data_IF_291034993142
#
_entry.id   IF_291034993142
#
_cell.length_a   1.000
_cell.length_b   1.000
_cell.length_c   1.000
_cell.angle_alpha   90.00
_cell.angle_beta   90.00
_cell.angle_gamma   90.00
#
_symmetry.space_group_name_H-M   'P 1'
#
loop_
_entity.id
_entity.type
_entity.pdbx_description
1 polymer ?
#
# COMPACT_ATOMS: atom_id res chain seq x y z
N UNK A 1 21.29 10.88 5.33
CA UNK A 1 21.03 9.35 6.06
C UNK A 1 21.13 8.81 4.56
N UNK A 2 20.00 8.19 3.67
CA UNK A 2 19.95 7.09 2.80
C UNK A 2 21.34 7.08 1.94
N UNK A 3 21.89 7.81 1.55
CA UNK A 3 23.17 7.95 0.70
C UNK A 3 24.12 7.48 1.58
N UNK A 4 24.42 7.04 2.61
CA UNK A 4 25.51 6.26 3.43
C UNK A 4 25.33 5.14 3.65
N UNK A 5 24.08 4.90 2.99
CA UNK A 5 23.90 3.29 3.41
C UNK A 5 24.37 1.60 2.60
N UNK A 6 24.78 1.11 2.96
CA UNK A 6 25.13 -0.30 1.87
C UNK A 6 24.11 -0.72 0.96
N UNK A 7 23.98 -0.96 0.07
CA UNK A 7 22.83 -1.97 -0.79
C UNK A 7 22.20 -3.13 0.26
N UNK A 8 23.11 -3.78 0.84
CA UNK A 8 22.54 -4.65 1.58
C UNK A 8 21.76 -4.13 3.14
N UNK A 9 22.28 -3.22 3.55
CA UNK A 9 21.12 -2.22 4.57
C UNK A 9 20.33 -2.00 4.26
N UNK A 10 20.32 -1.02 3.07
CA UNK A 10 19.00 -0.90 2.34
C UNK A 10 17.76 -1.83 1.74
N UNK A 11 18.34 -2.97 1.25
CA UNK A 11 17.52 -4.24 0.92
C UNK A 11 16.42 -4.54 2.44
N UNK A 12 17.23 -4.85 3.59
CA UNK A 12 16.88 -5.61 4.97
C UNK A 12 16.05 -4.48 5.42
N UNK A 13 16.52 -2.92 5.65
CA UNK A 13 15.80 -1.43 5.89
C UNK A 13 14.32 -1.77 4.86
N UNK A 14 14.34 -2.27 3.58
CA UNK A 14 13.25 -2.02 2.82
C UNK A 14 12.10 -3.21 3.04
N UNK A 15 12.47 -4.58 3.49
CA UNK A 15 11.79 -5.89 3.81
C UNK A 15 11.24 -5.76 4.66
N UNK A 16 11.81 -4.58 5.96
CA UNK A 16 11.34 -5.05 7.06
C UNK A 16 10.07 -3.61 7.37
N UNK A 17 10.35 -2.44 6.33
CA UNK A 17 9.09 -1.55 6.35
C UNK A 17 8.13 -2.12 5.54
N UNK A 18 8.46 -2.67 4.00
CA UNK A 18 7.51 -3.18 3.62
C UNK A 18 6.54 -3.98 4.38
N UNK A 19 6.88 -4.98 5.30
CA UNK A 19 5.67 -5.55 6.12
C UNK A 19 5.28 -4.78 6.68
N UNK A 20 5.92 -4.02 7.88
CA UNK A 20 5.19 -2.55 8.27
C UNK A 20 3.66 -2.18 7.58
N UNK A 21 4.63 -1.81 6.36
CA UNK A 21 3.33 -1.11 5.14
C UNK A 21 2.05 -2.35 5.24
N UNK A 22 2.65 -3.32 4.91
CA UNK A 22 1.24 -4.43 4.69
C UNK A 22 0.30 -3.78 5.58
N UNK A 23 0.65 -4.22 7.16
CA UNK A 23 0.21 -4.44 8.26
C UNK A 23 -0.51 -3.25 8.43
N UNK A 24 -0.26 -1.68 7.78
CA UNK A 24 -0.88 -0.70 7.96
C UNK A 24 -1.66 -0.48 7.11
N UNK A 25 -1.57 -1.42 5.76
CA UNK A 25 -2.69 -0.90 4.60
C UNK A 25 -3.72 -1.90 5.10
N UNK A 26 -3.83 -3.03 5.51
CA UNK A 26 -4.72 -4.08 5.86
C UNK A 26 -5.57 -2.97 6.93
N UNK A 27 -4.84 -2.66 7.94
CA UNK A 27 -5.80 -2.42 8.74
C UNK A 27 -6.74 -1.20 8.81
N UNK A 28 -5.95 -0.42 7.34
CA UNK A 28 -6.33 0.83 6.56
C UNK A 28 -8.01 0.68 5.88
N UNK A 29 -7.55 -0.96 5.29
CA UNK A 29 -8.48 -1.56 4.26
C UNK A 29 -9.67 -1.99 5.20
N UNK A 30 -9.33 -2.57 6.45
CA UNK A 30 -10.69 -2.82 7.07
C UNK A 30 -11.46 -1.77 7.70
N UNK A 31 -10.45 -0.61 8.66
CA UNK A 31 -11.48 0.50 8.74
C UNK A 31 -12.10 1.38 7.28
N UNK A 32 -11.84 1.29 6.20
CA UNK A 32 -12.46 1.83 4.63
C UNK A 32 -13.44 1.25 4.35
N UNK A 33 -14.00 -0.64 4.65
CA UNK A 33 -14.69 -1.14 4.32
C UNK A 33 -15.98 -1.15 5.78
N UNK A 34 -16.05 -0.64 7.05
CA UNK A 34 -16.40 -0.19 8.02
C UNK A 34 -16.74 1.26 7.27
N UNK A 35 -16.23 2.08 7.10
CA UNK A 35 -16.34 3.47 6.60
C UNK A 35 -17.31 3.81 5.55
N UNK A 36 -17.24 2.49 4.33
CA UNK A 36 -18.34 2.46 3.28
C UNK A 36 -19.85 2.19 3.62
N UNK A 37 -20.10 1.94 4.56
CA UNK A 37 -21.61 1.29 5.49
C UNK A 37 -21.93 2.77 6.27
N UNK A 38 -20.76 2.90 7.53
CA UNK A 38 -21.66 4.13 8.25
C UNK A 38 -21.12 5.24 7.57
N UNK A 39 -20.42 5.52 6.80
CA UNK A 39 -20.86 7.17 5.85
C UNK A 39 -21.19 7.05 5.06
N UNK A 40 -21.01 6.06 3.90
CA UNK A 40 -22.19 6.25 2.69
C UNK A 40 -22.90 5.48 2.19
N UNK A 41 -23.39 4.33 3.29
CA UNK A 41 -24.97 4.07 3.05
C UNK A 41 -25.61 4.38 3.97
N UNK A 42 -27.11 4.70 3.65
CA UNK A 42 -28.19 5.12 4.24
C UNK A 42 -28.76 4.39 5.98
N UNK A 43 -28.12 2.85 5.67
CA UNK A 43 -28.69 1.97 6.63
C UNK A 43 -28.55 2.41 7.98
N UNK A 44 -27.70 2.96 8.58
CA UNK A 44 -27.75 4.02 9.98
C UNK A 44 -28.57 4.96 10.04
N UNK A 45 -28.20 6.29 8.57
CA UNK A 45 -28.81 7.29 9.17
C UNK A 45 -29.80 7.11 8.76
N UNK A 46 -30.85 6.13 8.25
CA UNK A 46 -32.34 6.06 8.20
C UNK A 46 -32.85 5.81 9.48
N UNK A 47 -32.18 5.17 10.54
CA UNK A 47 -32.44 4.53 11.74
C UNK A 47 -32.66 5.98 13.12
N UNK A 48 -31.43 6.76 12.72
CA UNK A 48 -31.37 8.26 13.17
C UNK A 48 -32.02 9.31 12.97
N UNK A 49 -32.93 9.69 13.38
CA UNK A 49 -34.02 10.70 13.44
C UNK A 49 -33.32 11.96 13.49
N UNK A 50 -34.21 13.07 13.22
CA UNK A 50 -33.33 14.45 13.26
C UNK A 50 -33.89 14.82 15.15
N UNK A 51 -32.65 14.52 15.51
CA UNK A 51 -32.47 14.48 17.19
C UNK A 51 -31.10 15.02 17.96
N UNK A 52 -30.73 15.28 19.06
CA UNK A 52 -29.82 15.32 19.76
C UNK A 52 -28.75 13.45 19.14
N UNK A 53 -29.28 12.70 19.32
CA UNK A 53 -28.51 11.47 18.98
C UNK A 53 -28.17 11.36 17.53
N UNK A 54 -29.25 12.18 16.35
CA UNK A 54 -28.37 12.37 14.98
C UNK A 54 -26.80 13.20 15.14
N UNK A 55 -26.89 14.54 16.33
CA UNK A 55 -25.52 15.14 16.02
C UNK A 55 -24.65 14.05 16.56
N UNK A 56 -24.61 13.79 17.59
CA UNK A 56 -23.73 12.47 18.00
C UNK A 56 -23.30 11.39 17.49
N UNK A 57 -23.85 10.83 16.47
CA UNK A 57 -24.00 9.71 15.52
C UNK A 57 -23.26 10.64 14.15
N UNK A 58 -23.59 11.68 13.90
CA UNK A 58 -22.63 12.79 12.48
C UNK A 58 -21.61 13.01 13.38
N UNK A 59 -20.82 13.31 14.56
CA UNK A 59 -19.21 13.66 15.52
C UNK A 59 -18.76 11.98 14.76
N UNK A 60 -19.23 10.71 15.58
CA UNK A 60 -18.84 9.51 14.96
C UNK A 60 -18.23 9.78 13.93
N UNK A 61 -19.45 9.59 12.91
CA UNK A 61 -19.21 9.56 10.99
C UNK A 61 -17.62 10.65 11.06
N UNK A 62 -18.08 11.56 11.58
CA UNK A 62 -16.92 12.71 10.74
C UNK A 62 -15.44 11.69 11.59
N UNK A 63 -15.61 11.38 12.84
CA UNK A 63 -14.58 10.57 13.20
C UNK A 63 -13.69 9.40 12.86
N UNK A 64 -14.72 8.98 12.47
CA UNK A 64 -14.13 7.50 12.07
C UNK A 64 -13.45 7.69 9.89
N UNK A 65 -14.29 9.05 9.85
CA UNK A 65 -13.40 9.31 8.43
C UNK A 65 -12.35 10.15 8.42
N UNK A 66 -11.98 10.71 9.43
CA UNK A 66 -11.36 11.76 9.86
C UNK A 66 -9.45 10.89 9.85
N UNK A 67 -10.48 9.54 10.87
CA UNK A 67 -8.95 8.63 10.94
C UNK A 67 -8.63 8.43 9.99
N UNK A 68 -9.68 7.76 8.97
CA UNK A 68 -9.17 6.74 7.50
C UNK A 68 -8.27 7.49 6.31
N UNK A 69 -8.55 9.12 7.10
CA UNK A 69 -7.68 10.06 6.17
C UNK A 69 -6.10 10.12 6.89
N UNK A 70 -6.24 10.44 7.99
CA UNK A 70 -4.76 10.24 8.70
C UNK A 70 -3.87 9.06 8.32
N UNK A 71 -5.01 7.93 8.71
CA UNK A 71 -4.12 6.78 8.45
C UNK A 71 -3.27 6.57 6.59
N UNK A 72 -4.33 6.93 6.05
CA UNK A 72 -3.84 7.37 4.50
C UNK A 72 -2.89 7.82 4.31
N UNK A 73 -2.89 9.27 4.94
CA UNK A 73 -1.97 9.88 4.66
C UNK A 73 -0.37 9.43 5.55
N UNK A 74 -0.52 9.05 7.02
CA UNK A 74 0.51 8.24 7.27
C UNK A 74 1.50 7.46 6.36
N UNK A 75 0.70 6.96 5.39
CA UNK A 75 1.41 5.97 4.21
C UNK A 75 2.23 6.81 3.62
N UNK A 76 1.54 7.39 3.22
CA UNK A 76 2.38 8.64 2.22
C UNK A 76 2.56 10.10 2.53
N UNK A 77 3.46 10.18 3.78
CA UNK A 77 4.40 10.85 4.50
C UNK A 77 5.54 10.59 4.04
N UNK A 78 6.15 12.05 4.15
CA UNK A 78 7.67 12.72 3.45
C UNK A 78 8.48 11.36 3.98
N UNK A 79 9.13 10.67 3.55
CA UNK A 79 10.58 9.73 3.05
C UNK A 79 11.45 10.17 4.23
N UNK A 80 11.72 9.77 5.62
CA UNK A 80 12.66 9.79 6.94
C UNK A 80 12.94 8.66 6.97
N UNK A 81 14.09 8.21 7.46
CA UNK A 81 14.18 7.02 8.01
C UNK A 81 13.92 5.56 9.00
N UNK A 82 13.10 6.33 9.76
CA UNK A 82 12.08 6.35 11.18
C UNK A 82 10.96 6.15 10.81
N UNK A 83 10.54 6.68 9.43
CA UNK A 83 8.97 6.47 9.22
C UNK A 83 8.86 5.02 8.31
N UNK A 84 7.99 4.30 8.70
CA UNK A 84 7.36 3.01 8.08
C UNK A 84 6.36 3.71 7.12
N UNK A 85 6.53 3.91 5.94
CA UNK A 85 5.97 4.53 5.09
C UNK A 85 6.18 4.32 3.73
N UNK A 86 5.43 4.05 2.39
CA UNK A 86 5.84 3.75 0.89
C UNK A 86 6.86 4.88 0.16
N UNK A 87 6.80 6.11 0.70
CA UNK A 87 7.80 7.06 -0.02
C UNK A 87 9.30 6.81 0.95
N UNK A 88 9.45 6.12 1.87
CA UNK A 88 10.20 5.49 2.32
C UNK A 88 11.10 4.42 1.93
N UNK A 89 10.11 3.41 1.95
CA UNK A 89 10.46 2.37 0.88
C UNK A 89 10.90 2.65 -0.17
N UNK A 90 10.60 3.51 -1.35
CA UNK A 90 10.87 3.85 -2.65
C UNK A 90 12.04 4.54 -2.28
N UNK A 91 12.65 5.63 -1.65
CA UNK A 91 13.76 5.76 -1.34
C UNK A 91 14.75 5.28 -1.22
N UNK A 92 14.69 3.86 -0.74
CA UNK A 92 15.65 2.59 -0.12
C UNK A 92 15.97 2.24 -1.38
N UNK A 93 14.93 1.64 -2.38
CA UNK A 93 15.07 1.14 -3.42
C UNK A 93 14.83 1.64 -4.83
N UNK A 94 15.04 2.86 -4.44
CA UNK A 94 15.05 3.71 -5.96
C UNK A 94 16.72 3.79 -6.52
N UNK A 95 17.45 2.36 -6.30
CA UNK A 95 19.25 2.64 -6.37
C UNK A 95 19.27 1.42 -7.62
N UNK A 96 19.92 2.10 -8.95
CA UNK A 96 20.37 1.02 -9.63
C UNK A 96 20.77 -0.39 -9.27
N UNK A 97 21.72 -0.47 -8.40
CA UNK A 97 22.19 -1.60 -7.69
C UNK A 97 21.40 -2.26 -6.26
N UNK A 98 20.31 -1.86 -5.77
CA UNK A 98 19.83 -2.24 -5.07
C UNK A 98 18.58 -2.89 -5.73
N UNK A 99 17.93 -2.27 -7.13
CA UNK A 99 17.33 -2.79 -7.55
C UNK A 99 17.50 -4.09 -8.48
N UNK A 100 18.89 -4.33 -8.60
CA UNK A 100 19.75 -5.08 -9.29
C UNK A 100 19.76 -6.26 -7.71
N UNK A 101 20.31 -6.41 -6.62
CA UNK A 101 20.27 -6.57 -5.93
C UNK A 101 19.05 -7.88 -5.35
N UNK A 102 17.75 -7.21 -5.40
CA UNK A 102 16.69 -8.10 -5.47
C UNK A 102 16.29 -8.50 -6.21
N UNK A 103 16.61 -8.31 -7.46
CA UNK A 103 16.37 -8.93 -8.56
C UNK A 103 17.14 -10.10 -8.95
N UNK A 104 18.45 -10.15 -8.27
CA UNK A 104 18.87 -11.20 -8.46
C UNK A 104 18.91 -12.44 -6.92
N UNK A 105 18.45 -11.79 -5.72
CA UNK A 105 18.17 -12.44 -5.06
C UNK A 105 16.82 -13.35 -5.39
N UNK A 106 15.89 -12.24 -6.31
CA UNK A 106 14.58 -13.25 -6.54
C UNK A 106 15.33 -14.74 -8.29
N UNK A 107 16.34 -14.22 -8.56
CA UNK A 107 16.61 -15.11 -9.24
C UNK A 107 17.13 -16.38 -8.56
N UNK A 108 18.03 -16.37 -7.58
CA UNK A 108 18.65 -17.41 -6.72
C UNK A 108 17.67 -18.49 -6.29
N UNK A 109 16.71 -17.28 -5.68
CA UNK A 109 15.65 -18.21 -5.05
C UNK A 109 14.75 -19.22 -6.15
N UNK A 110 14.82 -18.79 -7.38
CA UNK A 110 13.96 -19.39 -8.35
C UNK A 110 14.77 -20.85 -8.97
N UNK A 111 15.99 -20.48 -9.00
CA UNK A 111 17.34 -21.52 -9.11
C UNK A 111 17.23 -22.39 -8.25
N UNK A 112 17.18 -22.06 -7.01
CA UNK A 112 17.34 -22.76 -5.73
C UNK A 112 16.15 -24.14 -5.47
N UNK A 113 14.84 -23.42 -6.03
CA UNK A 113 13.50 -24.63 -5.66
C UNK A 113 13.52 -25.54 -6.74
N UNK A 114 14.28 -25.60 -8.20
CA UNK A 114 14.64 -26.55 -8.72
C UNK A 114 15.43 -28.12 -8.12
N UNK A 115 14.36 -28.85 -7.56
CA UNK A 115 14.64 -30.16 -6.57
C UNK A 115 15.15 -30.68 -7.81
N UNK A 116 14.95 -32.00 -7.42
CA UNK A 116 15.89 -32.96 -8.35
C UNK A 116 14.43 -33.23 -9.71
N UNK A 117 15.35 -34.04 -10.47
CA UNK A 117 14.21 -34.80 -11.48
C UNK A 117 13.39 -35.53 -11.19
N UNK A 118 12.27 -35.08 -11.58
CA UNK A 118 11.16 -36.54 -10.81
C UNK A 118 10.88 -37.69 -11.84
N UNK A 119 11.65 -38.33 -10.89
CA UNK A 119 11.21 -39.83 -11.66
C UNK A 119 12.30 -39.77 -13.06
N UNK A 120 13.77 -39.64 -12.43
CA UNK A 120 14.69 -39.53 -13.35
C UNK A 120 14.81 -40.98 -14.10
N UNK A 121 15.15 -41.02 -15.66
CA UNK A 121 15.08 -42.31 -16.60
C UNK A 121 16.50 -43.27 -15.71
N UNK A 122 16.13 -44.14 -16.02
CA UNK A 122 16.83 -45.45 -15.18
C UNK A 122 18.34 -45.56 -15.95
N UNK A 123 18.65 -45.31 -17.64
CA UNK A 123 19.46 -44.81 -18.03
C UNK A 123 20.37 -43.60 -17.73
N UNK A 124 21.54 -43.98 -16.83
CA UNK A 124 22.72 -43.09 -16.40
C UNK A 124 23.09 -41.95 -17.30
N UNK A 125 22.89 -42.20 -18.38
CA UNK A 125 23.30 -41.01 -19.56
C UNK A 125 21.81 -40.03 -20.04
N UNK A 126 21.05 -40.83 -19.85
CA UNK A 126 19.96 -39.64 -20.46
C UNK A 126 19.63 -39.53 -18.71
N UNK A 127 19.55 -39.61 -17.41
CA UNK A 127 19.99 -38.85 -16.32
C UNK A 127 20.58 -38.02 -16.11
N UNK A 128 21.83 -38.12 -16.52
CA UNK A 128 22.88 -36.82 -16.79
C UNK A 128 22.03 -35.99 -17.75
N UNK A 129 21.80 -35.82 -18.90
CA UNK A 129 21.03 -35.28 -19.63
C UNK A 129 19.68 -34.47 -19.29
N UNK A 130 19.16 -35.24 -18.40
CA UNK A 130 17.93 -34.68 -18.21
C UNK A 130 18.02 -33.71 -16.94
N UNK A 131 19.27 -34.06 -15.85
CA UNK A 131 19.38 -33.21 -15.05
C UNK A 131 20.33 -31.81 -15.44
N UNK A 132 21.08 -32.16 -16.39
CA UNK A 132 21.44 -30.97 -16.95
C UNK A 132 20.48 -30.04 -17.71
N UNK A 133 19.43 -30.65 -18.60
CA UNK A 133 18.39 -30.06 -19.56
C UNK A 133 17.55 -29.09 -18.11
N UNK A 134 17.65 -30.08 -17.12
CA UNK A 134 16.51 -29.35 -15.89
C UNK A 134 17.18 -28.08 -15.02
N UNK A 135 18.75 -28.10 -14.93
CA UNK A 135 19.51 -27.35 -14.42
C UNK A 135 19.27 -25.91 -15.18
N UNK A 136 19.76 -26.25 -17.03
CA UNK A 136 19.41 -25.18 -17.75
C UNK A 136 18.41 -24.25 -17.57
N UNK A 137 17.07 -24.81 -17.29
CA UNK A 137 15.95 -24.35 -17.09
C UNK A 137 15.39 -23.37 -16.13
N UNK A 138 16.20 -23.97 -15.38
CA UNK A 138 16.10 -23.26 -13.31
C UNK A 138 16.58 -21.87 -14.21
N UNK A 139 17.83 -22.14 -14.23
CA UNK A 139 18.47 -20.87 -14.27
C UNK A 139 17.91 -20.32 -15.43
N UNK A 140 17.84 -20.65 -16.56
CA UNK A 140 16.74 -19.41 -17.61
C UNK A 140 15.76 -18.93 -16.69
N UNK A 141 14.87 -19.65 -15.73
CA UNK A 141 13.48 -19.32 -15.33
C UNK A 141 14.11 -18.15 -14.24
N UNK A 142 14.93 -18.21 -13.51
CA UNK A 142 15.76 -17.76 -12.42
C UNK A 142 15.89 -16.02 -13.55
N UNK A 143 16.25 -16.25 -14.37
CA UNK A 143 16.68 -15.02 -15.30
C UNK A 143 15.63 -14.27 -15.83
N UNK A 144 14.52 -15.23 -15.45
CA UNK A 144 13.18 -14.61 -16.63
C UNK A 144 12.30 -13.37 -14.95
N UNK A 145 12.35 -14.49 -13.81
CA UNK A 145 12.05 -13.88 -13.09
C UNK A 145 12.58 -12.71 -12.40
N UNK A 146 14.20 -12.43 -12.31
CA UNK A 146 14.81 -11.50 -12.22
C UNK A 146 14.63 -10.25 -13.67
N UNK A 147 14.48 -10.38 -14.56
CA UNK A 147 14.03 -9.18 -14.90
C UNK A 147 12.98 -8.65 -15.33
N UNK A 148 12.02 -9.52 -14.96
CA UNK A 148 10.15 -9.35 -14.08
C UNK A 148 10.27 -8.33 -13.03
N UNK A 149 11.23 -8.85 -11.61
CA UNK A 149 11.42 -8.37 -10.68
C UNK A 149 12.31 -6.69 -10.79
N UNK A 150 13.27 -6.15 -11.79
CA UNK A 150 13.34 -5.32 -12.54
C UNK A 150 12.58 -4.00 -12.97
N UNK A 151 11.53 -5.23 -13.98
CA UNK A 151 10.65 -4.27 -14.33
C UNK A 151 9.60 -3.76 -13.34
N UNK A 152 9.09 -4.48 -12.74
CA UNK A 152 7.81 -4.34 -11.94
C UNK A 152 8.48 -3.41 -10.65
N UNK A 153 9.34 -3.61 -10.40
CA UNK A 153 9.97 -2.68 -8.75
C UNK A 153 10.08 -1.28 -9.50
N UNK A 154 10.62 -0.79 -10.69
CA UNK A 154 10.46 0.22 -11.46
C UNK A 154 9.18 0.69 -11.58
N UNK A 155 8.52 -0.12 -11.68
CA UNK A 155 7.14 0.71 -12.45
C UNK A 155 6.46 0.72 -10.91
N UNK A 156 6.32 -0.02 -9.64
CA UNK A 156 5.67 0.69 -8.50
C UNK A 156 6.39 1.68 -7.63
N UNK A 157 7.74 1.86 -8.68
CA UNK A 157 8.61 3.56 -8.05
C UNK A 157 8.26 4.16 -8.58
N UNK A 158 7.84 4.20 -10.58
CA UNK A 158 7.33 5.41 -10.85
C UNK A 158 5.87 5.47 -10.67
N UNK A 159 4.89 4.80 -10.29
CA UNK A 159 3.51 4.41 -10.03
C UNK A 159 3.11 5.57 -8.92
N UNK A 160 4.54 4.96 -7.83
CA UNK A 160 4.23 5.75 -6.39
C UNK A 160 4.83 7.56 -6.79
N UNK A 161 5.55 7.67 -7.87
CA UNK A 161 5.82 9.24 -7.95
C UNK A 161 4.59 9.76 -8.32
N UNK A 162 3.75 8.99 -9.54
CA UNK A 162 2.75 9.57 -10.18
C UNK A 162 1.58 10.01 -8.78
N UNK A 163 1.27 9.00 -8.12
CA UNK A 163 0.52 9.67 -6.50
C UNK A 163 0.58 10.34 -6.06
N UNK A 164 2.58 10.55 -5.78
CA UNK A 164 2.80 11.30 -4.83
C UNK A 164 2.88 13.08 -5.92
N UNK A 165 2.88 13.19 -6.92
CA UNK A 165 2.67 14.26 -7.55
C UNK A 165 1.01 14.52 -8.18
N UNK A 166 0.49 13.99 -7.59
CA UNK A 166 -1.59 14.33 -7.98
C UNK A 166 -1.86 15.07 -6.89
N UNK A 167 -2.91 15.90 -7.78
CA UNK A 167 -3.78 16.83 -6.98
C UNK A 167 -4.47 16.31 -5.79
N UNK A 168 -5.14 14.86 -6.16
CA UNK A 168 -5.76 14.57 -5.34
C UNK A 168 -5.03 13.97 -4.02
N UNK A 169 -3.95 13.50 -3.74
CA UNK A 169 -3.06 13.42 -2.77
C UNK A 169 -2.90 14.73 -1.95
N UNK A 170 -2.47 15.60 -3.06
CA UNK A 170 -2.22 17.23 -1.82
C UNK A 170 -3.10 17.55 -1.78
N UNK A 171 -4.18 17.67 -2.10
CA UNK A 171 -5.49 17.48 -1.41
C UNK A 171 -5.90 17.33 -0.36
N UNK A 172 -5.64 15.62 -0.14
CA UNK A 172 -6.16 14.94 1.23
C UNK A 172 -5.29 15.39 2.22
N UNK A 173 -3.28 15.30 2.36
CA UNK A 173 -2.63 15.67 2.55
C UNK A 173 -2.81 17.25 3.16
N UNK A 174 -3.53 17.86 2.17
CA UNK A 174 -3.70 19.74 3.02
C UNK A 174 -4.97 19.55 3.64
N UNK A 175 -5.75 18.66 3.65
CA UNK A 175 -7.00 18.70 4.51
C UNK A 175 -6.21 18.12 6.23
N UNK A 176 -5.88 17.34 5.76
CA UNK A 176 -4.90 16.57 7.42
C UNK A 176 -4.33 17.84 7.94
N UNK A 177 -3.23 18.09 7.23
CA UNK A 177 -2.28 19.37 7.62
C UNK A 177 -3.27 20.53 8.08
N UNK A 178 -4.07 21.17 7.82
CA UNK A 178 -5.19 22.31 8.06
C UNK A 178 -6.04 22.46 9.21
N UNK A 179 -6.52 20.64 9.65
CA UNK A 179 -7.82 20.60 10.01
C UNK A 179 -7.36 19.31 10.88
N UNK A 180 -6.97 18.49 10.92
CA UNK A 180 -6.74 17.25 11.58
C UNK A 180 -5.66 17.18 12.47
N UNK A 181 -4.38 17.33 11.57
CA UNK A 181 -3.35 17.51 12.32
C UNK A 181 -3.25 18.50 13.20
N UNK A 182 -3.29 19.93 12.88
CA UNK A 182 -3.01 21.46 13.28
C UNK A 182 -4.52 22.16 13.02
N UNK A 183 -4.76 23.03 13.53
CA UNK A 183 -5.72 24.44 13.45
C UNK A 183 -4.71 25.01 12.75
N UNK A 184 -5.19 25.12 11.49
CA UNK A 184 -4.24 26.17 10.65
C UNK A 184 -5.38 26.53 9.75
N UNK A 185 -4.81 28.32 9.73
CA UNK A 185 -5.71 29.32 8.84
C UNK A 185 -5.07 28.92 7.20
N UNK A 186 -4.16 29.11 7.00
CA UNK A 186 -3.18 28.22 5.78
C UNK A 186 -1.47 27.46 6.13
N UNK A 187 -1.85 26.20 5.08
CA UNK A 187 -0.76 25.21 5.31
C UNK A 187 0.70 26.07 4.60
N UNK A 188 1.84 25.16 4.91
CA UNK A 188 2.72 25.71 4.35
C UNK A 188 2.30 25.06 2.88
N UNK A 189 2.20 24.74 2.32
CA UNK A 189 2.07 24.29 1.04
C UNK A 189 1.26 25.39 0.63
N UNK A 190 0.05 26.04 1.07
CA UNK A 190 -0.99 26.63 0.54
C UNK A 190 0.16 28.04 0.32
N UNK A 191 0.72 28.19 1.18
CA UNK A 191 1.73 29.60 1.64
C UNK A 191 2.78 29.34 -0.23
N UNK A 192 3.25 27.97 -0.08
CA UNK A 192 4.52 28.47 -0.96
C UNK A 192 3.87 28.13 -2.51
N UNK A 193 2.55 27.56 -2.82
CA UNK A 193 1.69 27.79 -4.12
C UNK A 193 1.27 29.37 -4.11
N UNK A 194 1.14 30.05 -3.09
CA UNK A 194 0.85 31.70 -3.63
C UNK A 194 2.08 32.09 -4.17
N UNK A 195 3.21 31.94 -3.12
CA UNK A 195 4.53 32.17 -3.24
C UNK A 195 4.89 32.38 -4.86
N UNK A 196 4.61 31.06 -5.62
CA UNK A 196 5.32 30.76 -6.61
C UNK A 196 3.96 30.76 -7.52
N UNK A 197 3.20 31.84 -7.32
CA UNK A 197 1.65 31.99 -8.55
C UNK A 197 1.24 31.03 -9.16
N UNK A 198 1.38 29.58 -8.05
CA UNK A 198 0.75 28.29 -8.68
C UNK A 198 -0.57 28.62 -8.35
N UNK A 199 -1.76 27.82 -8.87
CA UNK A 199 -3.02 27.58 -8.24
C UNK A 199 -3.49 27.18 -7.51
N UNK A 200 -3.98 27.52 -6.74
CA UNK A 200 -4.63 26.62 -5.59
C UNK A 200 -5.23 25.50 -5.20
N UNK A 201 -4.51 24.77 -4.40
CA UNK A 201 -4.88 23.15 -4.31
C UNK A 201 -6.92 23.17 -4.14
N UNK A 202 -6.84 22.26 -4.93
CA UNK A 202 -8.24 22.39 -4.61
C UNK A 202 -9.13 21.74 -3.48
N UNK A 203 -10.12 22.00 -2.72
CA UNK A 203 -10.48 21.16 -1.30
C UNK A 203 -10.51 19.44 -2.26
N UNK A 204 -10.08 18.92 -1.08
CA UNK A 204 -10.65 17.53 -0.96
C UNK A 204 -11.80 17.41 -1.02
N UNK A 205 -11.93 16.18 -1.85
CA UNK A 205 -13.66 15.65 -2.42
C UNK A 205 -13.81 14.70 -1.58
N UNK A 206 -15.23 14.10 -1.20
CA UNK A 206 -15.44 13.00 -1.05
C UNK A 206 -15.06 11.66 -2.04
N UNK A 207 -14.63 10.40 -1.89
CA UNK A 207 -14.28 9.30 -2.83
C UNK A 207 -12.63 9.55 -2.98
N UNK A 208 -12.07 10.96 -2.86
CA UNK A 208 -10.59 11.23 -3.05
C UNK A 208 -9.77 9.88 -2.60
N UNK A 209 -10.36 10.00 -1.34
CA UNK A 209 -9.75 9.09 0.12
C UNK A 209 -9.54 7.61 -0.89
N UNK A 210 -10.73 7.01 -1.61
CA UNK A 210 -10.90 5.89 -2.02
C UNK A 210 -9.99 5.91 -3.03
N UNK A 211 -9.99 6.74 -3.87
CA UNK A 211 -9.46 6.74 -5.04
C UNK A 211 -7.63 6.84 -4.73
N UNK A 212 -7.08 7.49 -3.80
CA UNK A 212 -5.59 7.19 -3.79
C UNK A 212 -5.64 5.69 -2.98
N UNK A 213 -6.29 5.40 -2.04
CA UNK A 213 -6.50 4.25 -1.46
C UNK A 213 -6.40 2.75 -2.44
N UNK A 214 -7.30 2.61 -3.51
CA UNK A 214 -7.45 1.84 -4.58
C UNK A 214 -6.21 2.16 -5.04
N UNK A 215 -5.34 3.14 -5.50
CA UNK A 215 -4.11 3.00 -6.45
C UNK A 215 -3.00 2.73 -5.68
N UNK A 216 -3.06 2.31 -4.19
CA UNK A 216 -2.06 2.30 -3.02
C UNK A 216 -1.79 0.75 -2.97
N UNK A 217 -3.42 -0.19 -3.48
CA UNK A 217 -2.80 -1.43 -2.95
C UNK A 217 -1.91 -2.16 -4.48
N UNK A 218 -2.09 -2.12 -6.00
CA UNK A 218 -1.34 -2.60 -6.15
C UNK A 218 0.22 -2.34 -5.86
N UNK A 219 0.22 -1.08 -5.61
CA UNK A 219 2.43 -0.69 -5.03
C UNK A 219 2.42 -1.22 -3.91
N UNK A 220 2.00 -1.40 -2.57
CA UNK A 220 2.03 -2.50 -1.95
C UNK A 220 2.36 -3.89 -1.96
N UNK A 221 1.40 -4.44 -2.97
CA UNK A 221 1.62 -5.79 -3.33
C UNK A 221 2.49 -6.25 -4.13
N UNK A 222 3.33 -5.42 -4.99
CA UNK A 222 4.24 -5.12 -6.24
C UNK A 222 5.49 -4.84 -5.03
N UNK A 223 5.48 -4.22 -4.14
CA UNK A 223 6.34 -4.04 -3.45
C UNK A 223 6.96 -5.27 -2.44
N UNK A 224 5.72 -5.12 -1.64
CA UNK A 224 5.56 -7.03 -1.09
C UNK A 224 6.50 -8.15 -1.85
N UNK A 225 5.93 -8.48 -3.09
CA UNK A 225 6.52 -9.12 -3.86
C UNK A 225 8.05 -8.94 -4.39
N UNK A 226 7.75 -7.97 -4.21
CA UNK A 226 8.87 -8.23 -4.98
C UNK A 226 10.83 -7.26 -4.18
N UNK A 227 10.05 -7.14 -3.17
CA UNK A 227 11.27 -6.58 -1.91
C UNK A 227 11.29 -7.56 -1.21
N UNK A 228 10.28 -8.39 -0.61
CA UNK A 228 9.93 -9.60 0.06
C UNK A 228 10.14 -10.77 -0.07
N UNK A 229 10.20 -11.15 -1.66
CA UNK A 229 9.85 -12.46 -2.20
C UNK A 229 8.58 -13.64 -2.01
N UNK A 230 7.49 -12.52 -1.86
CA UNK A 230 6.15 -13.51 -1.78
C UNK A 230 5.32 -12.31 -1.87
N UNK A 231 4.39 -13.31 -2.80
CA UNK A 231 3.01 -13.07 -2.89
C UNK A 231 2.46 -12.49 -2.03
N UNK A 232 1.96 -11.64 -2.49
CA UNK A 232 0.42 -10.75 -1.59
C UNK A 232 -0.47 -10.46 -2.51
N UNK A 233 -2.19 -10.60 -2.01
CA UNK A 233 -3.17 -9.83 -3.10
C UNK A 233 -4.19 -9.92 -1.31
N UNK A 234 -4.57 -8.39 -1.61
CA UNK A 234 -5.44 -7.67 -0.52
C UNK A 234 -6.96 -8.15 -0.91
N UNK A 235 -7.20 -8.79 -2.19
CA UNK A 235 -8.78 -8.86 -2.66
C UNK A 235 -9.56 -9.84 -1.89
N UNK A 236 -8.94 -10.82 -1.19
CA UNK A 236 -9.49 -11.74 -0.30
C UNK A 236 -9.97 -11.13 1.05
N UNK A 237 -8.73 -10.80 1.27
CA UNK A 237 -8.78 -10.29 3.24
C UNK A 237 -9.98 -8.82 2.75
N UNK A 238 -9.93 -8.16 1.96
CA UNK A 238 -10.87 -6.54 2.04
C UNK A 238 -12.40 -7.57 1.62
N UNK A 239 -12.75 -8.62 0.98
CA UNK A 239 -13.91 -9.33 0.62
C UNK A 239 -14.14 -9.75 2.39
N UNK A 240 -13.52 -10.65 3.07
CA UNK A 240 -13.90 -10.63 4.06
C UNK A 240 -13.85 -9.57 5.06
N UNK A 241 -13.45 -8.74 5.29
CA UNK A 241 -13.73 -7.24 5.70
C UNK A 241 -15.07 -6.55 5.73
N UNK A 242 -15.32 -6.93 3.95
CA UNK A 242 -16.51 -6.66 4.03
C UNK A 242 -17.49 -7.22 4.06
N UNK A 243 -17.44 -8.35 4.53
CA UNK A 243 -18.19 -9.33 5.17
C UNK A 243 -18.55 -8.92 6.51
N UNK A 244 -17.35 -8.74 7.19
CA UNK A 244 -17.12 -8.43 8.73
C UNK A 244 -17.64 -6.87 9.09
N UNK A 245 -17.58 -6.32 8.32
CA UNK A 245 -18.53 -4.80 8.30
C UNK A 245 -20.01 -4.75 8.20
N UNK A 246 -20.24 -5.56 7.16
CA UNK A 246 -21.93 -6.05 6.99
C UNK A 246 -22.40 -6.73 8.11
N UNK A 247 -21.93 -7.61 8.50
CA UNK A 247 -22.70 -8.44 9.30
C UNK A 247 -22.70 -7.56 11.03
N UNK A 248 -21.79 -6.56 11.37
CA UNK A 248 -22.22 -6.20 12.71
C UNK A 248 -22.90 -5.02 12.13
N UNK A 249 -22.88 -3.64 11.26
CA UNK A 249 -23.29 -2.68 10.65
C UNK A 249 -24.98 -2.69 10.31
N UNK A 250 -25.60 -4.34 9.00
CA UNK A 250 -26.69 -4.18 9.19
C UNK A 250 -27.16 -4.93 9.86
N UNK A 251 -26.83 -5.44 11.02
CA UNK A 251 -27.67 -5.80 12.11
C UNK A 251 -27.30 -5.03 13.38
N UNK A 252 -26.39 -4.04 13.50
CA UNK A 252 -27.02 -2.74 14.03
C UNK A 252 -28.74 -2.46 14.06
N UNK A 253 -29.04 -2.09 15.07
CA UNK A 253 -30.60 -1.41 15.67
C UNK A 253 -30.81 -0.02 16.19
N UNK A 254 -30.70 0.93 15.93
CA UNK A 254 -30.53 2.28 16.77
C UNK A 254 -32.20 2.61 17.80
N UNK A 255 -32.59 2.47 19.04
CA UNK A 255 -33.54 3.04 19.37
C UNK A 255 -33.34 4.06 19.88
N UNK A 256 -33.76 5.20 19.56
CA UNK A 256 -33.52 6.44 20.00
C UNK A 256 -34.55 7.05 20.78
N UNK A 257 -35.00 7.12 22.10
CA UNK A 257 -35.33 7.44 23.19
C UNK A 257 -35.40 8.88 22.58
N UNK A 258 -36.89 9.75 22.67
CA UNK A 258 -37.05 10.97 22.38
C UNK A 258 -37.07 11.98 24.50
#
# INVERSE_FOLDING_TARGET
MFKKMSVSERVEIAKEKTKRVVDHLHYLLELHENNVIVLYTPTLSQQIPESFAANAFNVFQQGMYQFEIVRLCALWDRAEPEKENIRTIIKLINHPDVIEALAQETASYHQGIGGEVLNPSPNPELRALEAQAFQRANQQFGQEQAQKARRELRKAIDDSRAIIASTRLASIMNLRHKHLAHSLSETWSEKERKENKVEPLPPMKYGDERAVLDATIPIVEALYCWVNGSSLSFENSREIDRKNAKALWEACTFTITQ
#
